data_IF_931545903728
#
_entry.id   IF_931545903728
#
_cell.length_a   1.000
_cell.length_b   1.000
_cell.length_c   1.000
_cell.angle_alpha   90.00
_cell.angle_beta   90.00
_cell.angle_gamma   90.00
#
_symmetry.space_group_name_H-M   'P 1'
#
loop_
_entity.id
_entity.type
_entity.pdbx_description
1 polymer ?
#
# COMPACT_ATOMS: atom_id res chain seq x y z
N UNK A 1 -7.77 -11.92 -0.23
CA UNK A 1 -6.91 -13.11 -1.16
C UNK A 1 -6.12 -12.28 -1.90
N UNK A 2 -6.76 -12.18 -3.17
CA UNK A 2 -6.34 -11.84 -4.51
C UNK A 2 -5.37 -10.41 -4.41
N UNK A 3 -5.83 -9.64 -3.82
CA UNK A 3 -5.39 -8.69 -3.74
C UNK A 3 -3.86 -8.52 -3.24
N UNK A 4 -3.98 -9.95 -2.14
CA UNK A 4 -2.66 -9.95 -1.04
C UNK A 4 -1.81 -10.88 -2.01
N UNK A 5 -2.05 -11.77 -2.69
CA UNK A 5 -0.97 -12.16 -3.24
C UNK A 5 -0.83 -11.92 -4.37
N UNK A 6 -1.41 -10.73 -5.25
CA UNK A 6 -0.89 -9.90 -6.69
C UNK A 6 0.24 -8.91 -6.13
N UNK A 7 -0.36 -8.10 -4.90
CA UNK A 7 0.92 -7.36 -4.36
C UNK A 7 2.66 -7.62 -4.46
N UNK A 8 3.25 -8.30 -4.67
CA UNK A 8 4.59 -9.28 -4.53
C UNK A 8 4.90 -8.66 -5.78
N UNK A 9 3.87 -10.02 -7.30
CA UNK A 9 3.93 -9.83 -8.84
C UNK A 9 3.85 -8.39 -8.97
N UNK A 10 2.82 -7.52 -8.62
CA UNK A 10 2.74 -6.50 -9.35
C UNK A 10 3.94 -5.42 -8.93
N UNK A 11 4.39 -5.26 -7.73
CA UNK A 11 5.56 -4.62 -7.25
C UNK A 11 6.45 -5.14 -7.87
N UNK A 12 7.27 -6.02 -8.15
CA UNK A 12 7.95 -6.80 -8.97
C UNK A 12 8.07 -6.26 -10.56
N UNK A 13 6.90 -6.62 -11.38
CA UNK A 13 7.10 -6.26 -12.18
C UNK A 13 7.56 -4.49 -12.41
N UNK A 14 6.66 -3.66 -11.64
CA UNK A 14 6.30 -2.21 -11.96
C UNK A 14 8.30 -1.94 -11.50
N UNK A 15 8.99 -2.22 -9.98
CA UNK A 15 10.28 -2.18 -9.73
C UNK A 15 11.59 -1.97 -11.40
N UNK A 16 11.08 -3.57 -12.28
CA UNK A 16 12.16 -4.12 -12.87
C UNK A 16 11.40 -2.79 -14.58
N UNK A 17 10.30 -2.93 -14.56
CA UNK A 17 9.98 -1.39 -15.52
C UNK A 17 10.37 -0.68 -15.61
N UNK A 18 10.63 0.13 -14.34
CA UNK A 18 10.44 1.89 -13.73
C UNK A 18 12.06 1.47 -13.78
N UNK A 19 12.88 1.12 -13.01
CA UNK A 19 14.10 0.99 -12.62
C UNK A 19 15.14 -0.18 -12.66
N UNK A 20 14.67 -0.95 -13.87
CA UNK A 20 15.20 -1.69 -14.54
C UNK A 20 15.88 -3.50 -13.88
N UNK A 21 16.91 -4.07 -14.03
CA UNK A 21 17.33 -5.55 -13.65
C UNK A 21 18.57 -5.19 -12.96
N UNK A 22 19.60 -4.22 -13.32
CA UNK A 22 20.80 -4.16 -12.66
C UNK A 22 20.68 -3.91 -10.71
N UNK A 23 19.38 -2.87 -10.52
CA UNK A 23 19.34 -3.05 -8.90
C UNK A 23 18.02 -3.69 -8.23
N UNK A 24 17.53 -4.22 -9.34
CA UNK A 24 15.85 -5.37 -8.59
C UNK A 24 16.27 -5.42 -7.64
N UNK A 25 16.81 -6.46 -6.84
CA UNK A 25 16.97 -6.68 -5.51
C UNK A 25 16.56 -5.91 -4.32
N UNK A 26 17.69 -5.07 -4.63
CA UNK A 26 17.59 -3.91 -3.92
C UNK A 26 16.25 -2.55 -3.69
N UNK A 27 16.07 -2.33 -4.94
CA UNK A 27 14.58 -1.36 -5.21
C UNK A 27 13.29 -2.14 -5.04
N UNK A 28 13.52 -3.50 -4.85
CA UNK A 28 12.21 -4.52 -4.60
C UNK A 28 12.25 -4.90 -3.03
N UNK A 29 13.05 -4.79 -2.38
CA UNK A 29 13.43 -4.59 -1.09
C UNK A 29 13.22 -3.65 -0.27
N UNK A 30 13.54 -2.48 -1.30
CA UNK A 30 12.62 -0.79 -0.59
C UNK A 30 11.57 -1.22 -0.63
N UNK A 31 11.07 -1.20 -1.90
CA UNK A 31 9.55 -1.06 -2.24
C UNK A 31 8.79 -2.36 -1.21
N UNK A 32 8.84 -3.18 -0.71
CA UNK A 32 8.46 -4.45 -0.22
C UNK A 32 8.79 -3.54 1.50
N UNK A 33 9.72 -2.86 2.01
CA UNK A 33 9.79 -2.67 3.06
C UNK A 33 8.74 -1.85 4.13
N UNK A 34 8.12 -1.17 3.02
CA UNK A 34 6.66 -0.49 4.06
C UNK A 34 5.38 -1.61 3.96
N UNK A 35 5.98 -2.66 3.77
CA UNK A 35 4.61 -3.55 4.48
C UNK A 35 5.03 -4.04 5.78
N UNK A 36 6.44 -3.64 6.80
CA UNK A 36 6.88 -3.78 7.79
C UNK A 36 6.07 -3.09 8.80
N UNK A 37 5.75 -1.68 8.56
CA UNK A 37 5.00 -0.73 9.62
C UNK A 37 3.73 -0.75 9.49
N UNK A 38 3.23 -1.80 8.23
CA UNK A 38 1.71 -1.82 7.61
C UNK A 38 1.00 -3.20 8.58
N UNK A 39 2.15 -4.21 8.78
CA UNK A 39 2.01 -5.14 9.52
C UNK A 39 1.40 -5.31 10.60
N UNK A 40 1.56 -4.13 11.71
CA UNK A 40 1.00 -3.44 12.61
C UNK A 40 -0.19 -2.98 13.05
N UNK A 41 -0.48 -3.14 11.08
CA UNK A 41 -2.46 -1.93 11.53
C UNK A 41 -3.16 -2.88 11.91
N UNK A 42 -2.59 -4.23 12.02
CA UNK A 42 -4.33 -5.64 12.52
C UNK A 42 -3.84 -5.13 14.31
N UNK A 43 -2.65 -5.20 14.60
CA UNK A 43 -2.47 -5.14 15.92
C UNK A 43 -3.29 -3.80 16.46
N UNK A 44 -2.62 -3.07 16.06
CA UNK A 44 -3.68 -1.86 16.44
C UNK A 44 -4.93 -1.70 16.29
N UNK A 45 -5.58 -2.25 15.18
CA UNK A 45 -6.91 -2.58 14.94
C UNK A 45 -7.62 -3.59 16.13
N UNK A 46 -7.04 -4.57 16.75
CA UNK A 46 -7.46 -5.26 17.59
C UNK A 46 -7.30 -4.73 18.55
N UNK A 47 -6.19 -3.28 19.35
CA UNK A 47 -6.05 -3.26 20.57
C UNK A 47 -6.93 -1.58 20.63
N UNK A 48 -8.23 -1.52 19.39
CA UNK A 48 -8.90 -0.46 19.57
C UNK A 48 -10.18 -0.26 20.73
N UNK A 49 -10.27 0.45 21.48
CA UNK A 49 -11.82 0.10 22.68
C UNK A 49 -13.12 -0.05 21.52
N UNK A 50 -13.72 -0.84 21.91
CA UNK A 50 -14.78 -2.16 21.57
C UNK A 50 -14.74 -3.09 20.60
N UNK A 51 -13.04 -3.30 20.28
CA UNK A 51 -12.77 -4.73 19.86
C UNK A 51 -12.78 -5.56 20.79
N UNK A 52 -13.49 -5.87 21.73
CA UNK A 52 -12.95 -6.74 23.09
C UNK A 52 -14.38 -8.11 22.86
N UNK A 53 -14.98 -7.44 21.87
CA UNK A 53 -16.10 -8.82 22.04
C UNK A 53 -16.56 -9.04 20.32
N UNK A 54 -16.55 -7.41 19.61
CA UNK A 54 -17.07 -7.66 18.24
C UNK A 54 -15.43 -7.60 17.36
N UNK A 55 -15.65 -8.19 16.10
CA UNK A 55 -14.94 -8.33 14.84
C UNK A 55 -15.11 -6.83 14.09
N UNK A 56 -16.51 -6.44 14.17
CA UNK A 56 -16.73 -5.14 13.77
C UNK A 56 -16.33 -3.95 13.67
N UNK A 57 -15.46 -3.77 14.79
CA UNK A 57 -14.86 -2.73 14.74
C UNK A 57 -13.60 -2.81 14.05
N UNK A 58 -12.35 -3.44 14.44
CA UNK A 58 -11.22 -3.93 13.90
C UNK A 58 -12.07 -3.70 11.94
N UNK A 59 -12.66 -4.54 11.88
CA UNK A 59 -12.53 -4.62 10.51
C UNK A 59 -12.94 -3.17 9.41
N UNK A 60 -13.81 -2.77 10.30
CA UNK A 60 -14.42 -1.24 9.56
C UNK A 60 -13.21 -0.48 9.69
N UNK A 61 -12.27 -0.59 10.73
CA UNK A 61 -10.92 0.35 10.69
C UNK A 61 -10.27 -0.25 9.71
N UNK A 62 -9.22 -1.25 9.36
CA UNK A 62 -8.81 -1.59 8.24
C UNK A 62 -9.61 -1.35 6.87
N UNK A 63 -10.97 -1.58 6.65
CA UNK A 63 -11.53 -1.08 5.59
C UNK A 63 -11.24 0.25 5.47
N UNK A 64 -11.64 1.28 6.43
CA UNK A 64 -11.28 2.45 6.47
C UNK A 64 -9.47 3.12 6.09
N UNK A 65 -8.41 2.30 6.68
CA UNK A 65 -7.25 2.81 5.90
C UNK A 65 -7.08 2.29 4.56
N UNK A 66 -7.38 1.08 4.57
CA UNK A 66 -7.50 0.17 2.94
C UNK A 66 -7.73 1.20 1.69
N UNK A 67 -9.41 2.43 1.86
CA UNK A 67 -9.81 3.33 1.51
C UNK A 67 -9.39 4.24 1.63
N UNK A 68 -8.65 5.19 2.45
CA UNK A 68 -7.59 6.09 2.70
C UNK A 68 -6.20 5.95 1.73
N UNK A 69 -5.62 4.54 1.90
CA UNK A 69 -4.91 4.77 1.20
C UNK A 69 -4.91 4.62 -0.38
N UNK A 70 -6.02 3.43 -0.83
CA UNK A 70 -6.55 3.96 -2.05
C UNK A 70 -6.52 5.60 -2.31
N UNK A 71 -7.35 6.20 -2.28
CA UNK A 71 -7.80 7.94 -2.34
C UNK A 71 -6.61 8.62 -2.21
N UNK A 72 -5.51 8.40 -0.87
CA UNK A 72 -3.74 9.10 -1.63
C UNK A 72 -3.10 8.30 -2.47
N UNK A 73 -3.12 7.21 -2.87
CA UNK A 73 -2.39 6.88 -4.14
C UNK A 73 -3.27 7.20 -5.33
N UNK A 74 -4.46 7.46 -5.84
CA UNK A 74 -5.15 8.07 -6.96
C UNK A 74 -4.99 9.30 -6.62
N UNK A 75 -4.75 10.01 -5.38
CA UNK A 75 -4.42 12.20 -5.60
C UNK A 75 -3.20 12.02 -5.90
N UNK A 76 -2.19 10.87 -5.59
CA UNK A 76 -1.04 11.43 -5.95
C UNK A 76 -0.73 10.99 -7.29
N UNK A 77 -1.24 10.03 -7.73
CA UNK A 77 -1.44 10.03 -9.63
C UNK A 77 -1.98 11.24 -10.39
N UNK A 78 -3.10 11.90 -9.66
CA UNK A 78 -3.61 12.71 -10.30
C UNK A 78 -3.05 14.09 -10.58
N UNK A 79 -2.31 14.24 -9.38
CA UNK A 79 -1.13 15.28 -9.30
C UNK A 79 0.18 15.23 -9.88
N UNK A 80 0.60 13.99 -10.20
CA UNK A 80 1.70 13.58 -11.13
C UNK A 80 1.37 14.19 -12.53
N UNK A 81 0.20 13.21 -13.06
CA UNK A 81 -0.47 13.58 -14.25
C UNK A 81 -0.56 15.03 -14.63
N UNK A 82 -1.03 16.38 -13.59
CA UNK A 82 -1.16 17.38 -13.82
C UNK A 82 0.14 18.00 -13.84
N UNK A 83 1.22 17.76 -12.86
CA UNK A 83 2.78 17.46 -12.94
C UNK A 83 3.22 17.99 -14.92
N UNK A 84 3.08 16.54 -15.37
CA UNK A 84 3.63 16.25 -16.70
C UNK A 84 3.10 17.14 -17.84
N UNK A 85 1.61 17.20 -17.30
CA UNK A 85 1.13 18.48 -18.46
C UNK A 85 1.54 19.49 -18.63
N UNK A 86 2.15 20.16 -17.40
CA UNK A 86 2.51 21.78 -17.54
C UNK A 86 3.88 21.99 -17.95
N UNK A 87 4.54 20.40 -18.18
CA UNK A 87 5.91 20.58 -18.74
C UNK A 87 6.33 20.18 -20.10
N UNK A 88 4.90 20.10 -20.52
CA UNK A 88 4.81 20.06 -22.36
C UNK A 88 4.40 21.13 -22.35
#
# INVERSE_FOLDING_TARGET
GLSYGAGPTLSAAYVQEHYGFQHFALNFSVATTTLIPASFAGTIAVGLPGASESFTTPLLFLLGIGLAGFGFVALLMALAKKRVNITQ
#
